data_IF_372133682595
#
_entry.id   IF_372133682595
#
_cell.length_a   1.000
_cell.length_b   1.000
_cell.length_c   1.000
_cell.angle_alpha   90.00
_cell.angle_beta   90.00
_cell.angle_gamma   90.00
#
_symmetry.space_group_name_H-M   'P 1'
#
loop_
_entity.id
_entity.type
_entity.pdbx_description
1 polymer ?
#
# COMPACT_ATOMS: atom_id res chain seq x y z
N UNK A 1 -11.96 8.34 20.21
CA UNK A 1 -10.24 9.31 19.88
C UNK A 1 -8.86 8.53 20.59
N UNK A 2 -8.51 7.93 19.98
CA UNK A 2 -7.23 6.35 20.86
C UNK A 2 -6.36 7.98 21.87
N UNK A 3 -6.44 7.59 22.98
CA UNK A 3 -5.07 8.68 23.76
C UNK A 3 -3.72 8.20 23.69
N UNK A 4 -3.16 9.04 24.12
CA UNK A 4 -1.54 8.94 24.46
C UNK A 4 -1.42 7.63 25.13
N UNK A 5 -2.34 7.34 25.64
CA UNK A 5 -2.13 6.26 26.50
C UNK A 5 -2.75 4.90 26.40
N UNK A 6 -3.08 4.77 25.57
CA UNK A 6 -3.26 3.17 24.77
C UNK A 6 -2.11 2.37 24.70
N UNK A 7 -2.38 1.24 25.25
CA UNK A 7 -0.75 0.41 25.28
C UNK A 7 -0.72 -0.14 23.94
N UNK A 8 0.79 -0.35 23.43
CA UNK A 8 0.75 -0.22 22.34
C UNK A 8 0.41 -1.88 21.71
N UNK A 9 -0.11 -2.24 21.08
CA UNK A 9 -0.36 -3.62 20.56
C UNK A 9 0.14 -4.68 19.90
N UNK A 10 1.55 -4.69 20.28
CA UNK A 10 2.70 -5.06 19.57
C UNK A 10 2.43 -6.83 19.08
N UNK A 11 1.96 -7.34 20.15
CA UNK A 11 1.36 -8.82 19.76
C UNK A 11 0.26 -9.26 18.26
N UNK A 12 -0.49 -8.33 18.44
CA UNK A 12 -1.86 -8.09 17.22
C UNK A 12 -0.42 -7.61 15.94
N UNK A 13 -0.31 -6.84 16.16
CA UNK A 13 0.55 -6.21 15.03
C UNK A 13 1.38 -7.11 13.79
N UNK A 14 2.58 -8.14 15.15
CA UNK A 14 3.23 -9.19 14.62
C UNK A 14 2.38 -10.10 14.38
N UNK A 15 1.54 -10.49 15.05
CA UNK A 15 0.50 -11.86 14.61
C UNK A 15 -0.05 -11.54 13.59
N UNK A 16 -0.98 -10.02 13.01
CA UNK A 16 -1.23 -10.08 11.95
C UNK A 16 -0.34 -9.81 10.89
N UNK A 17 1.12 -9.59 10.77
CA UNK A 17 2.44 -9.94 9.76
C UNK A 17 2.38 -11.30 9.76
N UNK A 18 3.05 -12.37 10.42
CA UNK A 18 2.87 -13.51 10.45
C UNK A 18 1.68 -14.39 10.04
N UNK A 19 0.35 -14.00 9.90
CA UNK A 19 -0.68 -14.57 9.29
C UNK A 19 -0.92 -14.27 8.14
N UNK A 20 -0.26 -13.36 7.00
CA UNK A 20 -0.47 -12.78 6.17
C UNK A 20 0.83 -13.15 5.15
N UNK A 21 2.50 -13.30 6.38
CA UNK A 21 3.32 -13.68 5.45
C UNK A 21 3.50 -15.35 5.62
N UNK A 22 2.68 -15.86 6.59
CA UNK A 22 3.29 -17.22 6.75
C UNK A 22 4.67 -17.57 7.61
N UNK A 23 5.34 -16.31 8.26
CA UNK A 23 6.32 -16.18 8.82
C UNK A 23 5.57 -16.51 10.24
N UNK A 24 7.06 -16.42 11.62
CA UNK A 24 6.79 -16.85 12.94
C UNK A 24 7.61 -15.81 13.53
N UNK A 25 7.37 -14.56 13.39
CA UNK A 25 8.30 -13.55 14.05
C UNK A 25 7.77 -13.10 15.38
N UNK A 26 8.52 -13.03 16.59
CA UNK A 26 8.19 -12.81 17.85
C UNK A 26 7.84 -11.55 18.21
N UNK A 27 6.42 -11.37 18.98
CA UNK A 27 6.38 -9.75 19.15
C UNK A 27 6.87 -9.26 20.90
N UNK A 28 7.81 -10.54 21.22
CA UNK A 28 8.65 -9.42 22.27
C UNK A 28 10.06 -9.39 21.79
N UNK A 29 10.00 -9.99 20.35
CA UNK A 29 11.51 -8.43 20.06
C UNK A 29 12.11 -7.52 19.78
N UNK A 30 12.83 -6.99 20.38
CA UNK A 30 13.17 -6.20 20.87
C UNK A 30 13.29 -4.83 19.91
N UNK A 31 14.13 -5.45 18.66
CA UNK A 31 14.10 -4.71 17.50
C UNK A 31 12.68 -4.31 16.96
N UNK A 32 11.70 -5.32 16.57
CA UNK A 32 10.48 -5.19 16.16
C UNK A 32 9.88 -4.54 17.02
N UNK A 33 9.53 -3.94 18.34
CA UNK A 33 9.14 -3.01 19.35
C UNK A 33 9.71 -1.96 19.41
N UNK A 34 11.06 -1.65 19.14
CA UNK A 34 11.30 -0.21 19.17
C UNK A 34 11.16 0.34 17.73
N UNK A 35 10.86 -0.22 16.48
CA UNK A 35 10.34 0.26 15.69
C UNK A 35 9.11 0.79 15.75
N UNK A 36 7.93 -0.23 16.10
CA UNK A 36 6.99 -0.36 16.24
C UNK A 36 6.17 1.21 17.47
N UNK A 37 7.47 1.29 18.40
CA UNK A 37 7.01 2.29 19.24
C UNK A 37 7.50 3.42 18.28
N UNK A 38 8.17 3.56 17.96
CA UNK A 38 8.94 4.87 17.11
C UNK A 38 7.26 5.42 16.51
N UNK A 39 7.05 4.65 15.30
CA UNK A 39 5.88 4.65 14.80
C UNK A 39 4.29 5.40 15.43
N UNK A 40 4.37 4.57 16.77
CA UNK A 40 3.11 4.63 17.33
C UNK A 40 3.43 6.10 18.31
N UNK A 41 5.00 6.59 18.16
CA UNK A 41 5.22 8.06 19.11
C UNK A 41 4.88 9.23 18.08
N UNK A 42 5.00 8.63 16.53
CA UNK A 42 4.42 9.65 15.92
C UNK A 42 3.13 10.16 15.29
N UNK A 43 2.38 9.39 15.46
CA UNK A 43 0.77 9.13 15.65
C UNK A 43 0.55 8.24 14.84
N UNK A 44 0.78 7.04 14.06
CA UNK A 44 0.42 6.05 13.54
C UNK A 44 -0.13 4.71 14.69
N UNK A 45 -1.72 4.23 14.19
CA UNK A 45 -2.04 3.46 14.95
C UNK A 45 -2.59 2.10 14.20
N UNK A 46 -2.44 0.85 14.72
CA UNK A 46 -2.86 -0.21 14.46
C UNK A 46 -3.51 -0.29 13.20
N UNK A 47 -4.64 0.32 12.80
CA UNK A 47 -4.82 0.83 11.29
C UNK A 47 -4.24 0.83 10.35
N UNK A 48 -2.76 1.60 10.55
CA UNK A 48 -1.88 2.26 9.95
C UNK A 48 -0.73 0.86 9.39
N UNK A 49 -0.98 0.07 10.47
CA UNK A 49 0.20 -1.03 10.41
C UNK A 49 -0.15 -2.26 9.93
N UNK A 50 -1.91 -2.75 9.87
CA UNK A 50 -2.18 -3.17 9.01
C UNK A 50 -2.01 -3.26 8.02
N UNK A 51 -2.28 -1.63 7.38
CA UNK A 51 -2.94 -1.58 5.91
C UNK A 51 -1.52 -1.31 5.19
N UNK A 52 0.17 -1.25 6.07
CA UNK A 52 1.13 -1.33 5.62
C UNK A 52 1.44 -2.72 5.58
N UNK A 53 1.11 -3.64 6.46
CA UNK A 53 1.18 -4.97 5.88
C UNK A 53 0.30 -5.53 4.68
N UNK A 54 -1.10 -5.17 5.06
CA UNK A 54 -1.61 -5.44 3.80
C UNK A 54 -1.08 -5.10 2.31
N UNK A 55 -0.69 -3.86 2.24
CA UNK A 55 -0.56 -3.03 1.18
C UNK A 55 0.80 -3.76 0.87
N UNK A 56 1.96 -4.01 1.44
CA UNK A 56 3.06 -4.61 1.11
C UNK A 56 3.19 -6.28 0.52
N UNK A 57 2.29 -7.04 1.05
CA UNK A 57 2.17 -8.18 1.46
C UNK A 57 1.46 -8.41 -0.05
N UNK A 58 0.65 -7.80 -0.60
CA UNK A 58 -0.02 -7.87 -2.06
C UNK A 58 1.12 -7.61 -2.75
N UNK A 59 1.50 -6.53 -2.74
CA UNK A 59 2.86 -5.79 -3.95
C UNK A 59 3.50 -6.64 -3.92
N UNK A 60 4.43 -7.17 -2.88
CA UNK A 60 5.94 -8.25 -3.23
C UNK A 60 5.22 -9.65 -2.68
N UNK A 61 4.32 -10.10 -1.78
CA UNK A 61 4.14 -11.93 -1.24
C UNK A 61 4.34 -12.37 -2.92
N UNK A 62 4.03 -12.21 -3.94
CA UNK A 62 3.91 -12.91 -5.53
C UNK A 62 5.32 -12.80 -5.97
N UNK A 63 6.50 -11.99 -5.49
CA UNK A 63 7.58 -11.88 -5.71
C UNK A 63 8.69 -12.84 -4.81
N UNK A 64 9.18 -14.06 -5.70
CA UNK A 64 10.21 -14.48 -4.64
C UNK A 64 11.01 -13.35 -4.12
N UNK A 65 11.93 -12.91 -4.77
CA UNK A 65 12.80 -12.01 -4.65
C UNK A 65 12.22 -10.71 -3.34
N UNK A 66 11.22 -10.56 -3.02
CA UNK A 66 10.88 -9.81 -2.28
C UNK A 66 10.06 -9.72 -1.53
N UNK A 67 9.84 -10.98 -1.58
CA UNK A 67 8.86 -11.37 -0.22
C UNK A 67 9.71 -11.56 1.00
N UNK A 68 10.70 -12.18 0.86
CA UNK A 68 11.84 -12.13 1.90
C UNK A 68 12.01 -10.62 2.41
N UNK A 69 11.44 -9.35 2.11
CA UNK A 69 11.23 -8.26 2.79
C UNK A 69 10.68 -7.76 3.55
N UNK A 70 9.07 -8.89 3.78
CA UNK A 70 8.04 -8.73 4.52
C UNK A 70 9.04 -9.07 5.64
N UNK A 71 9.07 -7.89 6.73
CA UNK A 71 9.64 -8.58 7.56
C UNK A 71 9.58 -6.76 8.62
N UNK A 72 9.56 -7.24 9.86
CA UNK A 72 9.53 -5.63 11.22
C UNK A 72 10.26 -4.85 10.57
N UNK A 73 11.54 -4.96 10.59
CA UNK A 73 12.63 -3.91 10.14
C UNK A 73 12.21 -3.33 8.90
N UNK A 74 12.08 -3.89 8.03
CA UNK A 74 11.68 -2.91 6.66
C UNK A 74 10.61 -3.15 6.51
N UNK A 75 9.54 -3.30 6.96
CA UNK A 75 7.83 -2.62 7.32
C UNK A 75 7.78 -1.51 8.62
N UNK A 76 8.60 -1.41 9.13
CA UNK A 76 8.07 -0.43 10.26
C UNK A 76 9.68 0.25 10.30
N UNK A 77 10.46 0.04 9.10
CA UNK A 77 11.36 0.99 8.92
C UNK A 77 11.02 2.53 8.64
N UNK A 78 12.27 3.33 8.15
CA UNK A 78 12.03 4.78 7.65
C UNK A 78 10.74 5.52 6.56
N UNK A 79 10.68 4.13 5.64
CA UNK A 79 9.44 4.19 4.58
C UNK A 79 7.89 4.12 5.13
N UNK A 80 7.75 3.76 6.29
CA UNK A 80 6.65 3.18 6.99
C UNK A 80 5.47 4.20 6.00
N UNK A 81 5.60 5.32 5.82
CA UNK A 81 4.00 6.70 5.47
C UNK A 81 4.48 5.71 4.04
N UNK A 82 5.37 5.95 3.37
CA UNK A 82 5.70 5.57 1.79
C UNK A 82 4.41 4.26 1.85
N UNK A 83 4.73 3.20 2.21
CA UNK A 83 4.28 2.21 2.65
C UNK A 83 2.81 2.13 2.64
N UNK A 84 2.74 3.05 3.83
CA UNK A 84 1.03 3.33 3.81
C UNK A 84 0.28 3.53 2.84
N UNK A 85 0.75 4.71 1.83
CA UNK A 85 -0.05 5.07 0.97
C UNK A 85 0.90 4.76 -0.40
N UNK A 86 1.37 3.40 -0.74
CA UNK A 86 1.75 2.28 -1.09
C UNK A 86 0.22 1.70 -1.71
N UNK A 87 -0.47 2.07 -2.90
CA UNK A 87 -1.51 1.23 -4.01
C UNK A 87 -1.19 0.43 -4.53
N UNK A 88 -1.50 -0.79 -4.37
CA UNK A 88 -1.03 -2.05 -4.66
C UNK A 88 -1.79 -1.98 -6.41
N UNK A 89 -1.18 -2.27 -7.47
CA UNK A 89 -1.63 -2.19 -8.23
C UNK A 89 -3.02 -3.73 -9.08
N UNK A 90 -3.15 -3.42 -10.09
CA UNK A 90 -4.38 -4.66 -10.51
C UNK A 90 -3.13 -5.90 -10.40
N UNK A 91 -2.60 -5.81 -11.19
CA UNK A 91 -1.06 -6.54 -11.50
C UNK A 91 -0.85 -7.02 -9.94
N UNK A 92 -0.51 -6.57 -9.04
CA UNK A 92 -0.42 -6.68 -7.69
C UNK A 92 -1.02 -7.40 -7.20
N UNK A 93 -2.63 -7.39 -7.34
CA UNK A 93 -3.72 -8.12 -7.02
C UNK A 93 -3.78 -9.49 -7.80
N UNK A 94 -3.32 -9.55 -8.83
CA UNK A 94 -3.30 -10.91 -9.63
C UNK A 94 -4.59 -10.89 -10.63
N UNK A 95 -4.96 -9.74 -11.19
CA UNK A 95 -6.64 -9.48 -11.61
C UNK A 95 -5.80 -9.85 -12.69
N UNK A 96 -4.98 -8.98 -13.85
CA UNK A 96 -4.05 -8.80 -14.86
C UNK A 96 -3.05 -9.07 -14.98
N UNK A 97 -2.08 -9.34 -16.17
CA UNK A 97 -0.68 -9.25 -15.91
C UNK A 97 -0.18 -8.01 -16.40
N UNK A 98 0.91 -7.62 -15.84
CA UNK A 98 1.54 -6.37 -16.16
C UNK A 98 1.44 -5.83 -17.58
N UNK A 99 1.48 -6.65 -18.94
CA UNK A 99 1.22 -6.10 -19.79
C UNK A 99 -0.13 -5.74 -20.03
N UNK A 100 -1.33 -6.38 -19.75
CA UNK A 100 -3.06 -5.79 -19.73
C UNK A 100 -2.68 -4.66 -18.95
N UNK A 101 -2.28 -4.66 -17.98
CA UNK A 101 -2.41 -3.44 -16.86
C UNK A 101 -1.58 -1.99 -18.07
N UNK A 102 -0.90 -2.46 -18.44
CA UNK A 102 0.25 -1.63 -19.69
C UNK A 102 -0.50 -1.33 -20.31
N UNK A 103 -1.45 -2.01 -21.34
CA UNK A 103 -2.14 -2.02 -22.48
C UNK A 103 -3.47 -1.15 -21.82
N UNK A 104 -4.03 -1.17 -21.06
CA UNK A 104 -5.17 -0.42 -20.63
C UNK A 104 -5.06 0.78 -19.88
N UNK A 105 -3.48 0.97 -19.48
CA UNK A 105 -3.39 2.76 -19.06
C UNK A 105 -3.14 3.40 -19.93
N UNK A 106 -2.36 2.80 -21.59
CA UNK A 106 -2.45 3.92 -22.70
C UNK A 106 -3.46 3.65 -23.50
N UNK A 107 -4.24 2.74 -23.50
CA UNK A 107 -6.09 2.95 -23.71
C UNK A 107 -6.95 3.79 -23.45
N UNK A 108 -6.72 3.73 -21.75
CA UNK A 108 -7.13 5.26 -20.98
C UNK A 108 -7.26 6.08 -21.39
N UNK A 109 -5.27 6.55 -21.26
CA UNK A 109 -4.69 7.91 -21.78
C UNK A 109 -5.66 8.11 -23.68
N UNK A 110 -5.32 7.21 -24.08
CA UNK A 110 -6.41 7.39 -25.49
C UNK A 110 -7.12 7.69 -25.93
N UNK A 111 -8.34 7.03 -24.86
CA UNK A 111 -9.75 7.36 -24.66
C UNK A 111 -9.93 8.84 -23.92
N UNK A 112 -9.24 9.10 -23.24
CA UNK A 112 -9.83 10.59 -22.36
C UNK A 112 -9.38 11.52 -23.28
N UNK A 113 -8.55 11.44 -24.22
CA UNK A 113 -8.10 12.32 -25.35
C UNK A 113 -8.49 12.83 -25.85
N UNK A 114 -9.26 11.41 -26.74
CA UNK A 114 -10.58 11.74 -27.65
C UNK A 114 -11.63 12.30 -27.28
N UNK A 115 -12.21 11.56 -26.06
CA UNK A 115 -13.29 12.37 -25.41
C UNK A 115 -13.02 13.54 -25.33
N UNK A 116 -11.64 14.53 -24.88
CA UNK A 116 -11.61 15.85 -24.54
C UNK A 116 -11.56 16.58 -25.83
N UNK A 117 -10.90 15.99 -27.07
CA UNK A 117 -11.37 16.52 -28.68
C UNK A 117 -12.45 16.27 -29.36
N UNK A 118 -13.26 15.86 -28.82
CA UNK A 118 -14.87 15.40 -29.49
C UNK A 118 -15.57 16.53 -28.24
N UNK A 119 -15.54 16.39 -27.18
CA UNK A 119 -15.76 17.53 -26.68
C UNK A 119 -16.15 19.24 -26.98
N UNK A 120 -15.07 19.87 -27.76
CA UNK A 120 -14.35 21.35 -28.19
C UNK A 120 -15.23 21.35 -29.44
N UNK A 121 -15.75 20.59 -30.29
CA UNK A 121 -16.41 20.76 -31.35
C UNK A 121 -17.93 22.05 -31.82
N UNK A 122 -18.73 22.36 -30.89
CA UNK A 122 -19.75 22.83 -30.68
C UNK A 122 -20.11 24.35 -30.59
N UNK A 123 -18.67 25.12 -30.76
CA UNK A 123 -19.27 26.67 -30.01
C UNK A 123 -18.71 27.43 -31.02
N UNK A 124 -18.96 27.44 -32.62
CA UNK A 124 -18.79 28.11 -33.74
C UNK A 124 -20.10 27.97 -34.82
N UNK A 125 -21.11 28.61 -34.54
CA UNK A 125 -22.37 28.72 -35.27
C UNK A 125 -23.21 29.87 -34.70
N UNK A 126 -23.03 31.09 -34.81
CA UNK A 126 -23.40 31.91 -34.36
C UNK A 126 -23.63 33.45 -33.95
N UNK A 127 -23.34 33.73 -35.61
CA UNK A 127 -23.60 35.69 -35.93
C UNK A 127 -24.04 35.39 -37.54
N UNK A 128 -25.02 35.94 -37.36
CA UNK A 128 -25.20 36.78 -38.99
C UNK A 128 -24.67 37.52 -39.65
#
# INVERSE_FOLDING_TARGET
MSSRLDPIPYEEIIGFLNEKTGKNFKANAEESQKLIRARWKTGFRLVDFRKVIENMTVRWGKDPERSQYLRPITLFGTKFESYLNAEPTLSDRGLVSPATERNMAVFGNWLSRKEAEEGRGDDQNGFS
#
